data_IF_967376566393
#
_entry.id   IF_967376566393
#
_cell.length_a   1.000
_cell.length_b   1.000
_cell.length_c   1.000
_cell.angle_alpha   90.00
_cell.angle_beta   90.00
_cell.angle_gamma   90.00
#
_symmetry.space_group_name_H-M   'P 1'
#
loop_
_entity.id
_entity.type
_entity.pdbx_description
1 polymer ?
#
# COMPACT_ATOMS: atom_id res chain seq x y z
N UNK A 1 33.40 9.94 11.78
CA UNK A 1 32.02 9.30 11.85
C UNK A 1 31.52 8.55 13.18
N UNK A 2 31.02 8.99 14.47
CA UNK A 2 30.93 8.33 15.03
C UNK A 2 29.55 7.66 15.22
N UNK A 3 29.45 6.46 15.34
CA UNK A 3 27.71 5.67 15.70
C UNK A 3 27.60 5.68 16.88
N UNK A 4 26.83 5.89 17.71
CA UNK A 4 26.73 5.67 19.10
C UNK A 4 25.89 4.76 19.77
N UNK A 5 26.36 3.53 20.34
CA UNK A 5 26.17 2.12 21.29
C UNK A 5 24.97 2.22 21.58
N UNK A 6 23.99 2.35 20.74
CA UNK A 6 22.34 2.75 21.57
C UNK A 6 21.49 1.68 20.54
N UNK A 7 20.64 1.47 20.83
CA UNK A 7 19.46 1.09 19.96
C UNK A 7 18.43 1.96 19.50
N UNK A 8 17.50 1.65 18.56
CA UNK A 8 16.21 2.21 18.56
C UNK A 8 14.87 1.33 18.73
N UNK A 9 13.96 1.98 19.79
CA UNK A 9 12.85 1.14 19.92
C UNK A 9 11.50 0.87 18.60
N UNK A 10 11.28 -0.14 18.70
CA UNK A 10 10.26 -0.08 17.49
C UNK A 10 9.48 -1.01 18.24
N UNK A 11 8.11 -0.92 17.04
CA UNK A 11 6.62 -1.24 17.65
C UNK A 11 6.37 -2.74 17.04
N UNK A 12 5.33 -3.48 17.44
CA UNK A 12 4.33 -4.56 16.88
C UNK A 12 3.27 -3.18 15.72
N UNK A 13 3.49 -3.42 14.28
CA UNK A 13 2.30 -3.56 13.65
C UNK A 13 1.70 -4.34 12.50
N UNK A 14 0.27 -4.00 12.39
CA UNK A 14 -0.09 -4.96 11.07
C UNK A 14 0.22 -4.22 9.96
N UNK A 15 0.76 -5.08 8.83
CA UNK A 15 0.63 -4.30 7.66
C UNK A 15 0.70 -5.54 6.61
N UNK A 16 -0.18 -4.80 5.85
CA UNK A 16 -0.82 -5.56 4.15
C UNK A 16 -0.02 -4.62 3.31
N UNK A 17 0.23 -5.26 1.82
CA UNK A 17 1.05 -5.24 0.72
C UNK A 17 0.54 -5.70 -0.04
N UNK A 18 -0.26 -3.82 -0.97
CA UNK A 18 -0.42 -4.43 -2.17
C UNK A 18 0.68 -3.72 -3.21
N UNK A 19 0.03 -4.85 -4.34
CA UNK A 19 0.79 -4.21 -6.17
C UNK A 19 -0.38 -4.01 -6.68
N UNK A 20 0.26 -2.16 -6.64
CA UNK A 20 -0.46 -1.53 -7.76
C UNK A 20 -0.02 -1.27 -9.38
N UNK A 21 -1.00 -2.15 -10.25
CA UNK A 21 -0.41 -1.39 -11.49
C UNK A 21 -0.88 -0.64 -12.45
N UNK A 22 -0.84 0.31 -13.12
CA UNK A 22 -1.42 1.29 -13.87
C UNK A 22 -0.71 0.90 -15.68
N UNK A 23 -1.14 1.82 -16.42
CA UNK A 23 -0.97 1.74 -18.16
C UNK A 23 0.75 2.47 -18.02
N UNK A 24 1.16 3.62 -17.34
CA UNK A 24 2.35 4.71 -17.33
C UNK A 24 2.35 4.68 -15.95
N UNK A 25 3.77 5.34 -15.94
CA UNK A 25 4.15 5.78 -14.90
C UNK A 25 3.70 7.01 -14.27
N UNK A 26 3.08 7.52 -15.18
CA UNK A 26 2.62 9.02 -14.39
C UNK A 26 0.95 8.20 -13.62
N UNK A 27 0.14 7.78 -14.39
CA UNK A 27 -0.69 7.70 -13.43
C UNK A 27 -0.53 6.59 -12.61
N UNK A 28 0.99 5.14 -12.14
CA UNK A 28 1.09 4.99 -11.39
C UNK A 28 1.80 5.20 -10.41
N UNK A 29 2.47 6.24 -10.34
CA UNK A 29 3.13 6.83 -9.21
C UNK A 29 1.90 8.49 -8.82
N UNK A 30 0.87 8.38 -9.73
CA UNK A 30 -0.55 9.59 -9.50
C UNK A 30 -1.06 8.42 -7.89
N UNK A 31 -1.27 6.96 -8.71
CA UNK A 31 -2.16 6.16 -7.46
C UNK A 31 -1.43 5.69 -6.74
N UNK A 32 -0.20 5.55 -6.63
CA UNK A 32 0.51 4.84 -5.37
C UNK A 32 1.10 6.16 -4.07
N UNK A 33 1.21 7.53 -4.64
CA UNK A 33 1.45 8.21 -3.96
C UNK A 33 0.44 8.99 -3.44
N UNK A 34 -0.91 8.85 -4.16
CA UNK A 34 -2.22 9.53 -3.64
C UNK A 34 -2.84 8.43 -2.67
N UNK A 35 -2.45 6.94 -2.45
CA UNK A 35 -2.60 5.68 -1.59
C UNK A 35 -1.55 6.10 -0.17
N UNK A 36 -0.53 6.46 -0.48
CA UNK A 36 0.21 6.47 0.73
C UNK A 36 0.30 7.88 1.15
N UNK A 37 0.31 9.01 0.48
CA UNK A 37 0.22 10.42 0.90
C UNK A 37 -0.55 10.66 2.34
N UNK A 38 0.21 11.42 3.37
CA UNK A 38 -0.41 11.92 4.44
C UNK A 38 -0.44 10.57 5.66
N UNK A 39 0.74 10.08 6.26
CA UNK A 39 0.84 9.11 7.47
C UNK A 39 -0.03 10.00 8.45
N UNK A 40 -1.12 9.27 9.21
CA UNK A 40 -1.89 10.08 9.85
C UNK A 40 -1.79 9.17 10.84
N UNK A 41 -0.73 8.63 11.17
CA UNK A 41 -0.14 8.00 12.77
C UNK A 41 -0.58 8.82 13.98
N UNK A 42 -0.39 10.12 13.90
CA UNK A 42 -0.72 10.90 14.94
C UNK A 42 -1.93 10.96 15.01
N UNK A 43 -3.01 10.33 14.45
CA UNK A 43 -4.57 10.66 14.27
C UNK A 43 -5.26 9.43 14.82
N UNK A 44 -4.14 8.21 14.70
CA UNK A 44 -4.54 6.94 15.16
C UNK A 44 -5.25 6.47 13.98
N UNK A 45 -4.53 6.80 12.46
CA UNK A 45 -4.88 6.04 11.57
C UNK A 45 -3.52 5.27 10.92
N UNK A 46 -3.84 5.31 9.41
CA UNK A 46 -2.27 4.00 8.87
C UNK A 46 -1.68 5.17 8.05
N UNK A 47 -0.19 4.35 8.50
CA UNK A 47 1.02 4.76 7.81
C UNK A 47 1.14 4.03 6.31
N UNK A 48 1.45 4.91 5.04
CA UNK A 48 1.56 4.05 3.89
C UNK A 48 2.89 4.67 3.31
N UNK A 49 3.68 3.72 2.56
CA UNK A 49 4.59 4.02 1.40
C UNK A 49 5.25 3.25 0.67
N UNK A 50 5.64 3.37 -0.43
CA UNK A 50 5.83 2.98 -1.69
C UNK A 50 7.12 2.09 -1.23
N UNK A 51 7.03 1.29 -1.06
CA UNK A 51 8.09 0.14 -0.77
C UNK A 51 8.85 -0.23 -2.29
N UNK A 52 8.53 -0.35 -3.39
CA UNK A 52 9.26 -1.13 -4.44
C UNK A 52 8.74 -0.41 -5.82
N UNK A 53 9.01 0.12 -7.11
CA UNK A 53 8.78 0.47 -8.26
C UNK A 53 8.91 -0.84 -9.19
N UNK A 54 7.61 -1.79 -9.87
CA UNK A 54 7.63 -2.65 -10.53
C UNK A 54 7.88 -2.34 -11.98
N UNK A 55 8.88 -3.49 -12.91
CA UNK A 55 8.91 -3.51 -14.45
C UNK A 55 7.16 -4.42 -14.40
N UNK A 56 7.13 -4.75 -16.40
CA UNK A 56 5.92 -5.00 -16.65
C UNK A 56 5.58 -6.61 -16.41
N UNK A 57 7.28 -7.08 -16.32
CA UNK A 57 7.75 -8.43 -15.99
C UNK A 57 7.48 -9.10 -14.29
N UNK A 58 7.35 -8.01 -13.66
CA UNK A 58 7.41 -8.46 -12.19
C UNK A 58 6.05 -8.29 -11.71
N UNK A 59 4.92 -8.04 -12.40
CA UNK A 59 3.29 -7.82 -12.20
C UNK A 59 2.37 -9.05 -13.06
N UNK A 60 1.51 -9.47 -11.92
CA UNK A 60 0.56 -10.06 -12.34
C UNK A 60 -0.13 -10.36 -13.50
N UNK A 61 -0.02 -8.81 -14.18
CA UNK A 61 -1.01 -8.46 -15.31
C UNK A 61 -0.02 -7.96 -16.24
N UNK A 62 1.04 -8.18 -16.21
CA UNK A 62 2.39 -7.46 -17.35
C UNK A 62 2.30 -5.76 -17.58
N UNK A 63 2.04 -5.01 -16.50
CA UNK A 63 1.70 -3.68 -16.74
C UNK A 63 3.00 -3.28 -15.84
N UNK A 64 3.20 -2.01 -15.64
CA UNK A 64 4.16 -1.05 -14.40
C UNK A 64 3.76 -0.98 -13.24
N UNK A 65 3.98 -1.45 -12.21
CA UNK A 65 3.43 -1.48 -10.98
C UNK A 65 4.46 -0.95 -9.85
N UNK A 66 3.75 -0.78 -8.91
CA UNK A 66 4.48 -0.46 -7.68
C UNK A 66 4.26 -1.14 -6.30
N UNK A 67 4.97 -1.70 -5.54
CA UNK A 67 4.51 -2.48 -4.33
C UNK A 67 4.50 -1.28 -3.14
N UNK A 68 3.35 -1.39 -2.31
CA UNK A 68 2.78 -0.35 -1.37
C UNK A 68 2.72 -1.34 -0.15
N UNK A 69 2.76 -0.73 1.04
CA UNK A 69 2.84 -1.59 2.37
C UNK A 69 1.93 -0.53 2.77
N UNK A 70 0.97 -0.77 3.72
CA UNK A 70 -0.02 -0.02 4.74
C UNK A 70 0.04 -0.91 6.14
N UNK A 71 0.24 0.08 7.25
CA UNK A 71 0.31 -0.27 8.64
C UNK A 71 -0.36 0.27 9.30
N UNK A 72 -0.68 -0.23 10.57
CA UNK A 72 -1.98 0.33 11.53
C UNK A 72 -0.99 -0.48 12.55
N UNK A 73 -1.05 0.61 13.93
CA UNK A 73 -0.69 -0.02 15.26
C UNK A 73 -1.45 -1.25 15.47
N UNK A 74 -0.62 -2.14 15.89
CA UNK A 74 -1.25 -3.44 16.51
C UNK A 74 -1.78 -3.17 18.05
N UNK A 75 -2.89 -4.21 18.22
CA UNK A 75 -4.14 -3.68 19.34
C UNK A 75 -5.37 -4.58 18.83
N UNK A 76 -6.20 -4.27 20.12
CA UNK A 76 -7.47 -4.33 20.21
C UNK A 76 -8.19 -4.02 18.28
N UNK A 77 -8.88 -4.57 17.46
CA UNK A 77 -9.29 -4.09 16.38
C UNK A 77 -8.63 -3.55 15.56
N UNK A 78 -7.19 -4.19 15.38
CA UNK A 78 -6.08 -3.63 14.42
C UNK A 78 -6.56 -4.10 12.95
N UNK A 79 -7.10 -5.63 12.90
CA UNK A 79 -7.27 -5.89 11.96
C UNK A 79 -8.47 -4.88 10.99
N UNK A 80 -9.30 -4.58 12.01
CA UNK A 80 -11.00 -4.07 11.29
C UNK A 80 -10.19 -2.57 10.99
N UNK A 81 -9.43 -2.01 10.98
CA UNK A 81 -8.34 -0.71 11.23
C UNK A 81 -8.28 -1.02 9.80
N UNK A 82 -7.20 -1.60 10.04
CA UNK A 82 -6.17 -2.26 8.96
C UNK A 82 -7.11 -2.29 7.27
N UNK A 83 -8.40 -3.31 7.67
CA UNK A 83 -9.22 -3.28 6.53
C UNK A 83 -10.08 -1.79 6.24
N UNK A 84 -10.59 -1.20 7.00
CA UNK A 84 -10.66 0.54 6.53
C UNK A 84 -10.45 1.11 5.97
N UNK A 85 -8.66 1.37 6.40
CA UNK A 85 -7.38 1.80 5.96
C UNK A 85 -7.23 1.18 4.90
N UNK A 86 -7.13 0.33 4.15
CA UNK A 86 -6.83 -0.47 3.09
C UNK A 86 -7.98 0.22 1.89
N UNK A 87 -9.09 0.12 2.22
CA UNK A 87 -10.24 0.42 2.00
C UNK A 87 -10.41 2.09 1.27
N UNK A 88 -10.42 2.31 2.43
CA UNK A 88 -9.99 3.96 2.43
C UNK A 88 -9.34 4.42 1.43
N UNK A 89 -8.10 4.23 1.37
CA UNK A 89 -6.95 4.23 0.44
C UNK A 89 -6.59 3.70 -0.95
N UNK A 90 -7.42 2.71 -1.05
CA UNK A 90 -7.70 2.18 -2.71
C UNK A 90 -8.98 2.84 -3.29
N UNK A 91 -9.89 3.20 -2.72
CA UNK A 91 -10.97 4.18 -3.59
C UNK A 91 -10.91 5.23 -3.38
N UNK A 92 -10.20 5.91 -2.65
CA UNK A 92 -9.79 7.32 -2.54
C UNK A 92 -8.33 7.53 -3.34
N UNK A 93 -7.22 6.84 -3.35
CA UNK A 93 -6.21 6.89 -3.89
C UNK A 93 -6.06 5.91 -5.14
N UNK A 94 -6.30 5.37 -5.19
CA UNK A 94 -6.14 4.17 -6.80
C UNK A 94 -7.52 4.36 -7.47
N UNK A 95 -8.62 3.63 -7.28
CA UNK A 95 -9.57 3.60 -8.17
C UNK A 95 -10.25 4.82 -9.09
N UNK A 96 -9.54 5.91 -8.41
CA UNK A 96 -10.14 7.15 -8.36
C UNK A 96 -8.82 7.23 -10.02
N UNK A 97 -7.56 6.79 -9.85
CA UNK A 97 -6.73 7.15 -11.07
C UNK A 97 -7.19 5.71 -12.75
N UNK A 98 -7.46 6.45 -13.32
CA UNK A 98 -7.95 5.75 -14.42
C UNK A 98 -7.17 4.20 -14.96
N UNK A 99 -7.85 3.01 -15.00
CA UNK A 99 -7.35 1.78 -15.49
C UNK A 99 -6.06 1.14 -14.37
N UNK A 100 -6.35 1.47 -13.17
CA UNK A 100 -5.86 1.01 -12.49
C UNK A 100 -5.74 -0.38 -12.12
N UNK A 101 -5.30 -1.03 -11.41
CA UNK A 101 -5.81 -2.43 -10.60
C UNK A 101 -4.58 -2.64 -9.59
N UNK A 102 -5.12 -3.84 -7.99
CA UNK A 102 -4.74 -3.96 -7.53
C UNK A 102 -4.82 -5.37 -7.06
N UNK A 103 -3.16 -5.78 -7.04
CA UNK A 103 -3.06 -7.07 -6.11
C UNK A 103 -2.37 -7.47 -5.03
N UNK A 104 -2.85 -8.88 -4.71
CA UNK A 104 -2.10 -8.83 -3.87
C UNK A 104 -1.18 -9.31 -4.03
N UNK A 105 -0.18 -8.68 -2.66
CA UNK A 105 0.98 -8.89 -2.98
C UNK A 105 2.10 -9.33 -1.14
N UNK A 106 1.29 -9.82 -0.48
CA UNK A 106 2.24 -10.29 1.05
C UNK A 106 1.01 -11.71 0.80
N UNK A 107 1.69 -12.80 1.15
CA UNK A 107 1.20 -14.17 1.10
C UNK A 107 1.17 -14.79 2.37
N UNK A 108 0.04 -14.70 3.13
CA UNK A 108 -0.70 -15.12 4.38
C UNK A 108 -1.90 -15.54 4.44
N UNK A 109 -1.96 -16.41 5.16
CA UNK A 109 -3.27 -17.43 5.77
C UNK A 109 -4.14 -16.25 6.12
N UNK A 110 -3.90 -15.25 7.13
CA UNK A 110 -5.00 -13.95 7.28
C UNK A 110 -5.10 -13.35 6.32
N UNK A 111 -6.58 -13.32 5.30
CA UNK A 111 -6.66 -12.19 4.87
C UNK A 111 -7.77 -11.80 5.10
N UNK A 112 -7.77 -10.23 3.91
CA UNK A 112 -8.79 -9.02 4.26
C UNK A 112 -10.05 -9.71 2.98
N UNK A 113 -10.96 -9.60 2.97
CA UNK A 113 -12.08 -9.75 1.85
C UNK A 113 -12.58 -8.42 1.56
N UNK A 114 -12.10 -8.23 0.02
CA UNK A 114 -11.82 -6.58 -0.32
C UNK A 114 -13.77 -6.32 -1.12
N UNK A 115 -14.61 -7.47 -0.91
CA UNK A 115 -15.78 -7.32 -1.66
C UNK A 115 -16.70 -6.12 -0.87
N UNK A 116 -16.80 -6.45 0.50
CA UNK A 116 -17.82 -5.76 1.04
C UNK A 116 -17.31 -4.64 1.39
N UNK A 117 -16.30 -3.71 0.97
CA UNK A 117 -15.76 -2.22 1.20
C UNK A 117 -15.53 -1.75 -0.33
N UNK A 118 -14.74 -2.43 -1.23
CA UNK A 118 -14.47 -1.82 -2.39
C UNK A 118 -15.21 -2.65 -4.08
N UNK A 119 -15.29 -3.81 -3.51
CA UNK A 119 -16.23 -4.54 -4.51
C UNK A 119 -17.93 -3.98 -4.99
N UNK A 120 -17.98 -3.75 -4.11
CA UNK A 120 -19.71 -2.45 -4.03
C UNK A 120 -19.46 -1.30 -4.41
N UNK A 121 -18.59 -0.83 -4.79
CA UNK A 121 -18.33 0.34 -5.95
C UNK A 121 -19.27 0.21 -6.89
N UNK A 122 -19.13 -0.69 -7.52
CA UNK A 122 -19.94 -1.29 -8.95
C UNK A 122 -21.29 -1.20 -8.78
N UNK A 123 -21.86 -1.15 -7.63
CA UNK A 123 -23.16 -0.62 -7.34
C UNK A 123 -24.05 -1.98 -7.46
N UNK A 124 -23.32 -3.18 -7.53
CA UNK A 124 -24.35 -4.60 -8.11
C UNK A 124 -24.00 -5.07 -9.54
N UNK A 125 -22.84 -4.27 -9.87
CA UNK A 125 -23.00 -4.37 -11.36
C UNK A 125 -21.40 -5.11 -11.23
N UNK A 126 -20.32 -5.58 -10.12
CA UNK A 126 -19.41 -5.78 -10.10
C UNK A 126 -19.52 -7.46 -9.82
N UNK A 127 -18.02 -8.06 -10.91
CA UNK A 127 -18.14 -9.16 -10.83
C UNK A 127 -17.15 -9.89 -10.44
N UNK A 128 -17.00 -11.13 -9.98
CA UNK A 128 -15.91 -12.40 -9.42
C UNK A 128 -15.53 -12.89 -10.53
N UNK A 129 -14.03 -12.91 -11.12
CA UNK A 129 -13.45 -13.35 -12.24
C UNK A 129 -12.38 -14.35 -11.93
N UNK A 130 -11.86 -14.42 -12.55
CA UNK A 130 -10.59 -15.76 -12.81
C UNK A 130 -9.59 -14.69 -13.90
N UNK A 131 -8.87 -13.82 -13.23
CA UNK A 131 -8.09 -13.56 -14.49
C UNK A 131 -6.18 -13.33 -13.88
N UNK A 132 -5.29 -13.82 -14.22
CA UNK A 132 -4.17 -13.67 -14.08
C UNK A 132 -3.45 -14.47 -13.17
N UNK A 133 -4.33 -15.75 -13.02
CA UNK A 133 -4.06 -16.69 -11.90
C UNK A 133 -4.89 -16.32 -10.42
N UNK A 134 -5.29 -15.36 -10.89
CA UNK A 134 -6.07 -14.95 -9.21
C UNK A 134 -7.59 -14.38 -9.51
N UNK A 135 -8.23 -14.84 -8.32
CA UNK A 135 -9.49 -14.42 -8.02
C UNK A 135 -9.86 -12.88 -7.82
N UNK A 136 -10.05 -11.85 -9.01
CA UNK A 136 -10.23 -10.45 -8.40
C UNK A 136 -11.70 -10.52 -8.97
N UNK A 137 -12.04 -9.12 -8.31
CA UNK A 137 -13.50 -7.96 -8.45
C UNK A 137 -13.30 -7.63 -9.75
N UNK A 138 -13.77 -7.39 -10.55
CA UNK A 138 -14.03 -6.77 -11.55
C UNK A 138 -15.26 -5.29 -11.53
N UNK A 139 -14.87 -4.57 -11.05
CA UNK A 139 -15.68 -3.35 -10.83
C UNK A 139 -15.80 -2.11 -11.93
N UNK A 140 -16.82 -2.11 -12.98
CA UNK A 140 -17.06 -1.50 -13.50
C UNK A 140 -17.05 0.44 -13.10
N UNK A 141 -16.74 0.84 -14.15
CA UNK A 141 -16.39 2.98 -13.78
C UNK A 141 -16.73 3.43 -14.98
N UNK A 142 -17.06 5.03 -14.92
CA UNK A 142 -16.65 5.32 -15.79
C UNK A 142 -15.41 5.60 -17.01
N UNK A 143 -14.63 4.72 -16.18
CA UNK A 143 -13.19 4.62 -17.03
C UNK A 143 -12.88 3.27 -17.47
N UNK A 144 -13.87 2.59 -17.47
CA UNK A 144 -13.73 1.28 -18.13
C UNK A 144 -13.66 -0.03 -16.62
N UNK A 145 -13.55 -0.20 -16.38
CA UNK A 145 -12.96 -1.66 -15.07
C UNK A 145 -11.92 -1.15 -14.75
N UNK A 146 -12.02 -0.93 -12.91
CA UNK A 146 -11.18 -1.31 -12.17
C UNK A 146 -11.40 -2.62 -11.37
N UNK A 147 -9.70 -3.32 -11.46
CA UNK A 147 -9.61 -4.64 -10.79
C UNK A 147 -9.37 -4.59 -9.37
N UNK A 148 -9.73 -5.34 -8.80
CA UNK A 148 -9.18 -5.57 -7.31
C UNK A 148 -8.87 -6.55 -6.51
N UNK A 149 -7.78 -7.66 -6.91
CA UNK A 149 -7.72 -9.23 -5.66
C UNK A 149 -8.57 -8.92 -4.62
N UNK A 150 -9.52 -10.12 -4.64
CA UNK A 150 -10.38 -10.60 -3.67
C UNK A 150 -10.17 -10.43 -2.58
N UNK A 151 -8.82 -10.92 -2.33
CA UNK A 151 -8.31 -11.52 -0.92
C UNK A 151 -6.90 -10.41 -0.71
N UNK A 152 -6.90 -9.76 0.17
CA UNK A 152 -5.48 -9.27 0.87
C UNK A 152 -4.61 -9.75 1.87
N UNK A 153 -3.87 -10.15 1.97
CA UNK A 153 -2.92 -10.27 2.95
C UNK A 153 -2.53 -9.63 3.66
N UNK A 154 -2.45 -9.86 4.74
CA UNK A 154 -2.07 -9.30 6.42
C UNK A 154 -1.25 -9.99 7.19
N UNK A 155 -0.42 -9.43 7.72
CA UNK A 155 0.63 -10.01 8.74
C UNK A 155 1.01 -9.19 9.81
N UNK A 156 1.46 -9.63 11.06
CA UNK A 156 2.34 -9.05 12.10
C UNK A 156 3.93 -8.55 11.40
N UNK A 157 4.03 -7.69 12.26
CA UNK A 157 5.53 -6.57 11.11
C UNK A 157 5.67 -5.95 12.78
N UNK A 158 7.12 -4.98 11.86
CA UNK A 158 7.77 -4.30 12.92
C UNK A 158 7.66 -3.07 12.68
N UNK A 159 7.18 -2.01 13.03
CA UNK A 159 7.33 -0.49 12.98
C UNK A 159 7.80 0.64 13.45
N UNK A 160 8.58 1.76 12.99
CA UNK A 160 8.88 2.42 14.05
C UNK A 160 10.55 2.67 14.36
N UNK A 161 11.13 1.80 13.27
CA UNK A 161 12.62 1.93 13.10
C UNK A 161 13.39 2.64 12.81
N UNK A 162 13.61 3.57 13.30
CA UNK A 162 14.24 5.09 13.15
C UNK A 162 15.89 5.00 13.71
N UNK A 163 16.53 6.22 13.29
CA UNK A 163 18.19 6.34 13.24
C UNK A 163 18.21 7.71 13.54
N UNK A 164 18.91 8.71 13.52
CA UNK A 164 19.30 10.35 13.65
C UNK A 164 20.94 10.82 12.99
N UNK A 165 20.24 11.23 11.85
CA UNK A 165 21.66 11.72 10.89
C UNK A 165 22.02 13.43 11.32
N UNK A 166 22.81 13.74 12.28
CA UNK A 166 23.33 14.32 13.16
C UNK A 166 24.53 15.17 12.12
N UNK A 167 24.42 16.19 11.91
CA UNK A 167 25.19 16.99 10.85
C UNK A 167 25.64 18.69 11.17
N UNK A 168 26.72 19.22 10.97
CA UNK A 168 27.14 20.47 11.56
C UNK A 168 26.33 21.70 10.34
N UNK A 169 26.00 21.17 9.46
CA UNK A 169 24.87 22.01 8.70
C UNK A 169 23.90 21.22 8.07
N UNK A 170 22.66 22.12 7.45
CA UNK A 170 21.69 21.65 6.82
C UNK A 170 21.52 20.75 5.82
N UNK A 171 22.73 21.40 4.68
CA UNK A 171 22.84 20.48 3.28
C UNK A 171 23.50 19.23 3.88
N UNK A 172 24.59 19.49 4.59
CA UNK A 172 25.15 18.04 5.03
C UNK A 172 24.18 17.18 5.54
N UNK A 173 23.20 17.30 6.35
CA UNK A 173 22.11 16.58 6.71
C UNK A 173 21.25 16.25 5.78
N UNK A 174 20.73 17.40 5.11
CA UNK A 174 19.67 17.00 4.14
C UNK A 174 20.04 15.60 3.26
N UNK A 175 21.51 16.16 2.54
CA UNK A 175 22.60 15.12 1.59
C UNK A 175 22.69 13.70 2.24
N UNK A 176 22.78 13.75 3.41
CA UNK A 176 22.57 12.31 4.36
C UNK A 176 21.36 11.46 4.73
N UNK A 177 20.46 12.19 4.29
CA UNK A 177 19.25 12.21 4.49
C UNK A 177 18.81 11.68 3.00
N UNK A 178 18.58 12.12 2.28
CA UNK A 178 17.96 11.76 0.81
C UNK A 178 19.10 10.51 0.38
N UNK A 179 20.24 10.43 0.53
CA UNK A 179 21.48 9.14 0.23
C UNK A 179 20.68 7.69 0.85
N UNK A 180 20.37 8.63 1.90
CA UNK A 180 19.81 6.66 3.22
C UNK A 180 18.31 6.79 2.98
N UNK A 181 17.50 6.88 1.90
CA UNK A 181 16.13 6.63 1.41
C UNK A 181 16.30 6.75 -0.10
#
# INVERSE_FOLDING_TARGET
MEIEKTYCEAFDGLVARICITARDDKSLKRAAFGATALPSTVFGESEGGVEKWLNEDETPDGRKGALVQLWVNYGENAVKKLDYEISKRIRQGILVVPMTSVFNALDSEVKIDTMARIGHCGDGYETIERRFGRDVIAVPIMMGEFLVEHRIGYKKGVMGGNIWLLAETLEAALKASETAI
#
